data_IF_292818975778
#
_entry.id   IF_292818975778
#
_cell.length_a   1.000
_cell.length_b   1.000
_cell.length_c   1.000
_cell.angle_alpha   90.00
_cell.angle_beta   90.00
_cell.angle_gamma   90.00
#
_symmetry.space_group_name_H-M   'P 1'
#
loop_
_entity.id
_entity.type
_entity.pdbx_description
1 polymer ?
#
# COMPACT_ATOMS: atom_id res chain seq x y z
N UNK A 1 13.95 -7.47 -10.90
CA UNK A 1 13.81 -5.93 -11.30
C UNK A 1 14.78 -5.27 -10.37
N UNK A 2 15.68 -4.52 -10.88
CA UNK A 2 16.74 -3.42 -9.81
C UNK A 2 15.75 -2.51 -9.48
N UNK A 3 15.46 -1.96 -8.23
CA UNK A 3 15.20 -1.22 -8.10
C UNK A 3 16.51 -0.42 -7.66
N UNK A 4 16.04 1.52 -8.46
CA UNK A 4 17.45 2.85 -8.05
C UNK A 4 17.52 2.45 -6.65
N UNK A 5 18.50 3.10 -6.63
CA UNK A 5 19.33 3.08 -4.93
C UNK A 5 18.31 4.39 -4.77
N UNK A 6 17.34 3.73 -3.40
CA UNK A 6 16.01 4.91 -2.79
C UNK A 6 17.12 5.97 -2.27
N UNK A 7 15.85 7.12 -2.69
CA UNK A 7 16.24 8.14 -2.22
C UNK A 7 16.26 8.43 -0.73
N UNK A 8 16.86 9.74 -0.25
CA UNK A 8 17.06 9.84 1.42
C UNK A 8 16.10 9.65 1.84
N UNK A 9 15.16 10.47 1.36
CA UNK A 9 13.74 10.62 1.44
C UNK A 9 12.49 9.08 2.02
N UNK A 10 13.42 7.86 1.26
CA UNK A 10 12.84 7.19 1.33
C UNK A 10 12.84 6.27 2.63
N UNK A 11 13.98 6.49 2.98
CA UNK A 11 14.43 5.80 4.48
C UNK A 11 14.10 7.13 5.69
N UNK A 12 13.66 8.36 5.67
CA UNK A 12 12.40 9.20 6.45
C UNK A 12 11.15 8.30 6.90
N UNK A 13 10.14 8.29 5.68
CA UNK A 13 9.14 7.70 5.48
C UNK A 13 9.07 6.09 6.49
N UNK A 14 10.32 5.53 6.16
CA UNK A 14 10.43 4.27 6.92
C UNK A 14 10.70 4.45 8.88
N UNK A 15 11.51 5.43 8.60
CA UNK A 15 12.01 5.54 10.17
C UNK A 15 10.53 6.14 10.87
N UNK A 16 9.80 6.99 10.31
CA UNK A 16 8.70 7.56 10.78
C UNK A 16 7.75 6.44 10.98
N UNK A 17 7.15 5.60 9.90
CA UNK A 17 6.53 4.48 10.13
C UNK A 17 6.68 3.36 11.21
N UNK A 18 8.21 2.79 11.75
CA UNK A 18 8.70 2.47 12.57
C UNK A 18 8.56 3.25 13.83
N UNK A 19 8.67 4.83 14.00
CA UNK A 19 8.54 5.39 14.92
C UNK A 19 7.09 5.31 15.69
N UNK A 20 6.16 5.83 14.59
CA UNK A 20 4.12 5.52 14.76
C UNK A 20 4.20 4.21 15.33
N UNK A 21 4.48 3.28 14.63
CA UNK A 21 4.11 2.09 15.39
C UNK A 21 4.77 1.49 16.44
N UNK A 22 5.57 2.19 17.48
CA UNK A 22 6.34 2.17 18.48
C UNK A 22 5.48 3.19 19.58
N UNK A 23 5.30 4.57 19.17
CA UNK A 23 4.92 5.23 20.00
C UNK A 23 3.06 5.15 20.04
N UNK A 24 2.84 3.97 19.66
CA UNK A 24 1.64 3.94 19.43
C UNK A 24 1.44 2.37 20.26
N UNK A 25 2.40 1.51 20.58
CA UNK A 25 2.50 0.59 20.96
C UNK A 25 1.89 -0.34 20.45
N UNK A 26 2.12 -0.65 18.97
CA UNK A 26 1.56 -1.49 18.18
C UNK A 26 2.54 -2.75 18.72
N UNK A 27 2.52 -3.89 18.72
CA UNK A 27 3.35 -5.22 18.92
C UNK A 27 3.84 -5.55 17.36
N UNK A 28 4.61 -6.41 17.13
CA UNK A 28 5.52 -6.57 15.92
C UNK A 28 4.86 -7.38 15.31
N UNK A 29 3.90 -8.53 15.63
CA UNK A 29 2.84 -9.76 15.88
C UNK A 29 2.00 -9.08 14.85
N UNK A 30 1.21 -7.69 15.03
CA UNK A 30 0.42 -7.00 14.66
C UNK A 30 0.57 -6.06 13.60
N UNK A 31 1.67 -5.56 13.66
CA UNK A 31 2.22 -4.79 12.37
C UNK A 31 3.61 -4.69 12.56
N UNK A 32 4.59 -4.97 11.38
CA UNK A 32 5.82 -4.90 11.22
C UNK A 32 6.28 -4.52 9.82
N UNK A 33 7.84 -4.36 9.66
CA UNK A 33 8.76 -4.31 8.68
C UNK A 33 8.73 -5.44 8.31
N UNK A 34 7.90 -6.09 6.45
CA UNK A 34 8.24 -6.80 6.28
C UNK A 34 9.61 -7.99 6.04
N UNK A 35 10.07 -9.21 6.32
CA UNK A 35 11.63 -9.77 6.02
C UNK A 35 12.32 -9.47 4.96
N UNK A 36 13.30 -8.49 4.64
CA UNK A 36 13.99 -7.80 3.80
C UNK A 36 14.11 -9.50 2.81
N UNK A 37 14.19 -10.12 3.00
CA UNK A 37 14.74 -11.66 2.15
C UNK A 37 12.98 -11.87 1.49
N UNK A 38 12.47 -11.20 1.53
CA UNK A 38 10.79 -11.48 0.71
C UNK A 38 9.94 -10.48 0.17
N UNK A 39 11.58 -9.27 0.43
CA UNK A 39 10.32 -7.88 -0.40
C UNK A 39 10.34 -7.70 -1.57
N UNK A 40 11.23 -8.20 -2.50
CA UNK A 40 11.40 -8.39 -4.17
C UNK A 40 10.26 -9.38 -4.30
N UNK A 41 9.92 -10.44 -3.61
CA UNK A 41 8.76 -11.37 -3.87
C UNK A 41 7.25 -10.88 -3.95
N UNK A 42 7.43 -10.23 -2.58
CA UNK A 42 6.33 -9.19 -2.88
C UNK A 42 5.76 -8.65 -4.01
N UNK A 43 6.98 -7.51 -4.14
CA UNK A 43 6.83 -6.28 -4.31
C UNK A 43 6.67 -7.20 -6.19
N UNK A 44 7.31 -7.98 -6.59
CA UNK A 44 7.61 -8.44 -7.76
C UNK A 44 5.64 -9.19 -8.26
N UNK A 45 5.37 -9.84 -7.33
CA UNK A 45 4.04 -10.50 -7.22
C UNK A 45 3.06 -9.49 -7.62
N UNK A 46 2.99 -8.26 -6.50
CA UNK A 46 2.43 -6.93 -7.11
C UNK A 46 2.26 -6.28 -8.51
N UNK A 47 3.50 -6.11 -9.15
CA UNK A 47 4.33 -5.36 -9.94
C UNK A 47 2.97 -6.82 -11.47
N UNK A 48 3.59 -8.01 -11.29
CA UNK A 48 2.83 -8.48 -12.12
C UNK A 48 1.62 -9.28 -12.31
N UNK A 49 1.04 -8.75 -11.12
CA UNK A 49 -0.46 -8.85 -10.75
C UNK A 49 -1.44 -7.55 -11.23
N UNK A 50 -0.44 -6.78 -10.75
CA UNK A 50 -1.88 -5.55 -10.84
C UNK A 50 -1.32 -4.78 -12.54
N UNK A 51 -0.12 -4.45 -12.45
CA UNK A 51 0.60 -3.71 -13.76
C UNK A 51 0.75 -4.24 -15.12
N UNK A 52 0.20 -3.31 -15.88
CA UNK A 52 0.85 -3.53 -17.31
C UNK A 52 2.21 -3.24 -17.19
N UNK A 53 3.29 -4.18 -17.16
CA UNK A 53 4.72 -4.27 -17.24
C UNK A 53 5.03 -3.71 -18.43
N UNK A 54 4.51 -3.47 -19.76
CA UNK A 54 4.87 -2.46 -20.82
C UNK A 54 4.79 -1.75 -20.93
N UNK A 55 3.82 -0.83 -20.01
CA UNK A 55 3.43 0.33 -19.87
C UNK A 55 3.98 1.15 -18.22
N UNK A 56 4.85 0.07 -17.58
CA UNK A 56 5.82 0.52 -16.53
C UNK A 56 6.83 0.91 -16.67
N UNK A 57 7.26 2.55 -16.38
CA UNK A 57 8.40 3.32 -16.33
C UNK A 57 9.35 3.46 -15.30
N UNK A 58 10.31 2.88 -15.33
CA UNK A 58 11.37 3.28 -13.89
C UNK A 58 11.04 1.87 -13.31
N UNK A 59 12.15 2.42 -11.94
CA UNK A 59 11.64 0.95 -10.79
C UNK A 59 11.16 1.74 -9.43
N UNK A 60 10.61 2.72 -9.64
CA UNK A 60 9.72 3.46 -8.61
C UNK A 60 8.32 2.84 -8.45
N UNK A 61 7.86 2.50 -7.59
CA UNK A 61 6.31 2.25 -7.35
C UNK A 61 5.30 3.68 -7.56
N UNK A 62 5.95 4.58 -7.27
CA UNK A 62 5.56 5.81 -7.54
C UNK A 62 4.52 6.27 -9.09
N UNK A 63 3.61 6.08 -8.84
CA UNK A 63 2.22 6.45 -10.31
C UNK A 63 2.32 5.28 -10.91
N UNK A 64 2.70 3.97 -9.99
CA UNK A 64 2.13 2.66 -10.77
C UNK A 64 0.79 2.41 -11.08
N UNK A 65 0.05 2.97 -10.42
CA UNK A 65 -1.46 3.01 -10.16
C UNK A 65 -1.88 3.72 -11.64
N UNK A 66 -0.99 4.49 -12.73
CA UNK A 66 -1.61 4.56 -13.84
C UNK A 66 -1.35 3.51 -14.76
N UNK A 67 -0.60 2.82 -14.25
CA UNK A 67 -0.47 1.57 -14.81
C UNK A 67 -0.93 -0.30 -14.65
N UNK A 68 -2.31 0.04 -14.19
CA UNK A 68 -2.87 -0.61 -13.51
C UNK A 68 -3.32 -1.74 -14.80
N UNK A 69 -3.17 -3.05 -15.14
CA UNK A 69 -3.36 -3.33 -16.04
C UNK A 69 -5.20 -3.53 -16.50
N UNK A 70 -5.02 -3.31 -17.78
CA UNK A 70 -6.41 -3.55 -18.36
C UNK A 70 -7.52 -5.27 -17.44
N UNK A 71 -8.36 -5.18 -17.58
CA UNK A 71 -8.83 -6.17 -16.85
C UNK A 71 -9.53 -6.26 -15.40
N UNK A 72 -8.72 -5.47 -15.15
CA UNK A 72 -9.55 -5.32 -13.30
C UNK A 72 -10.44 -5.05 -12.83
N UNK A 73 -11.39 -5.32 -11.90
CA UNK A 73 -12.58 -4.50 -11.59
C UNK A 73 -12.01 -3.49 -10.45
N UNK A 74 -12.78 -2.22 -10.94
CA UNK A 74 -12.11 -1.21 -10.34
C UNK A 74 -13.72 -0.54 -9.38
N UNK A 75 -13.57 -0.23 -7.78
CA UNK A 75 -14.41 0.85 -7.50
C UNK A 75 -14.41 1.76 -8.00
N UNK A 76 -15.29 2.73 -7.41
CA UNK A 76 -15.51 4.09 -7.26
C UNK A 76 -14.28 4.79 -6.23
N UNK A 77 -14.09 5.99 -6.72
CA UNK A 77 -12.67 6.44 -6.19
C UNK A 77 -13.40 6.92 -4.71
N UNK A 78 -12.38 6.75 -4.08
CA UNK A 78 -12.99 7.53 -2.48
C UNK A 78 -12.01 8.31 -2.06
N UNK A 79 -12.49 9.31 -2.56
CA UNK A 79 -12.30 10.85 -2.84
C UNK A 79 -11.57 11.15 -1.15
N UNK A 80 -10.35 11.86 -0.99
CA UNK A 80 -9.85 12.30 0.11
C UNK A 80 -10.57 13.73 0.76
N UNK A 81 -11.03 14.40 2.05
CA UNK A 81 -11.80 15.40 2.18
C UNK A 81 -10.99 16.71 2.91
N UNK A 82 -11.38 16.91 3.84
CA UNK A 82 -10.75 17.84 4.82
C UNK A 82 -9.98 17.13 5.73
N UNK A 83 -10.93 15.87 5.97
CA UNK A 83 -10.31 14.93 7.33
C UNK A 83 -9.93 13.54 6.79
N UNK A 84 -8.48 13.15 6.87
CA UNK A 84 -7.53 12.19 6.29
C UNK A 84 -8.06 11.11 7.47
N UNK A 85 -8.03 11.18 8.51
CA UNK A 85 -8.70 10.41 9.80
C UNK A 85 -9.90 9.42 8.90
N UNK A 86 -10.84 10.64 8.60
CA UNK A 86 -12.28 9.63 8.35
C UNK A 86 -12.15 9.67 6.68
N UNK A 87 -11.35 9.71 5.63
CA UNK A 87 -10.81 9.22 4.52
C UNK A 87 -10.32 8.03 4.88
N UNK A 88 -9.19 7.31 5.61
CA UNK A 88 -8.48 6.52 5.87
C UNK A 88 -9.78 5.28 6.15
N UNK A 89 -10.73 5.64 7.28
CA UNK A 89 -11.52 5.06 7.56
C UNK A 89 -12.58 4.59 6.58
N UNK A 90 -12.69 5.41 5.88
CA UNK A 90 -13.59 5.05 4.73
C UNK A 90 -13.18 3.92 3.85
N UNK A 91 -11.54 3.98 3.12
CA UNK A 91 -10.74 3.22 2.14
C UNK A 91 -10.70 1.90 3.37
N UNK A 92 -10.63 2.05 4.28
CA UNK A 92 -10.88 0.56 5.02
C UNK A 92 -11.89 -0.35 4.75
N UNK A 93 -13.02 0.15 4.96
CA UNK A 93 -14.21 -0.47 4.34
C UNK A 93 -14.39 -1.20 3.23
N UNK A 94 -13.54 -0.64 1.82
CA UNK A 94 -13.48 -1.63 1.15
C UNK A 94 -12.60 -2.49 0.87
N UNK A 95 -11.83 -3.06 2.12
CA UNK A 95 -11.76 -4.71 2.87
C UNK A 95 -12.43 -5.67 2.29
N UNK A 96 -12.27 -6.56 1.30
CA UNK A 96 -13.63 -7.66 1.50
C UNK A 96 -13.83 -8.00 2.70
N UNK A 97 -14.58 -8.58 3.55
CA UNK A 97 -15.19 -9.35 4.12
C UNK A 97 -14.37 -10.32 5.14
N UNK A 98 -14.15 -11.17 3.78
CA UNK A 98 -12.92 -12.22 3.98
C UNK A 98 -12.14 -12.08 4.55
N UNK A 99 -11.29 -11.14 4.21
CA UNK A 99 -10.01 -10.46 4.48
C UNK A 99 -9.45 -9.12 5.59
N UNK A 100 -11.01 -8.89 6.32
CA UNK A 100 -10.72 -8.32 7.47
C UNK A 100 -9.97 -8.13 8.52
N UNK A 101 -9.98 -9.87 8.65
CA UNK A 101 -9.13 -10.17 10.22
C UNK A 101 -8.09 -10.99 9.30
N UNK A 102 -7.60 -10.86 8.51
CA UNK A 102 -6.02 -11.35 7.91
C UNK A 102 -5.21 -10.14 8.19
N UNK A 103 -3.76 -10.58 7.82
CA UNK A 103 -2.70 -9.69 7.63
C UNK A 103 -2.83 -9.17 6.20
N UNK A 104 -2.50 -8.25 6.17
CA UNK A 104 -2.66 -7.55 4.68
C UNK A 104 -1.00 -6.86 4.10
N UNK A 105 -0.63 -7.02 3.11
CA UNK A 105 0.55 -6.20 2.69
C UNK A 105 0.70 -4.59 2.74
N UNK A 106 1.17 -4.09 3.09
CA UNK A 106 1.66 -2.36 2.94
C UNK A 106 2.89 -2.03 2.13
N UNK A 107 2.58 -1.87 0.77
CA UNK A 107 3.90 -1.37 -0.14
C UNK A 107 3.55 0.12 -0.35
N UNK A 108 4.57 0.28 0.34
CA UNK A 108 4.72 1.97 0.24
C UNK A 108 5.69 2.77 -1.35
N UNK A 109 5.22 3.50 -1.73
CA UNK A 109 5.92 4.02 -2.92
C UNK A 109 7.43 4.02 -3.21
N UNK A 110 8.13 4.32 -2.39
CA UNK A 110 9.53 3.88 -1.80
C UNK A 110 10.14 2.44 -1.75
N UNK A 111 9.11 1.29 -2.12
CA UNK A 111 9.76 0.06 -1.98
C UNK A 111 9.76 -0.37 -0.79
N UNK A 112 9.19 0.16 0.74
CA UNK A 112 8.92 -0.47 1.81
C UNK A 112 8.04 -1.33 2.31
N UNK A 113 8.12 -2.49 2.82
CA UNK A 113 6.93 -3.30 2.61
C UNK A 113 6.59 -3.85 3.74
N UNK A 114 5.76 -3.56 4.26
CA UNK A 114 4.73 -3.64 5.87
C UNK A 114 3.88 -5.17 6.00
N UNK A 115 3.52 -5.83 6.52
CA UNK A 115 2.94 -6.75 6.69
C UNK A 115 2.06 -6.61 8.22
N UNK A 116 0.60 -6.53 8.20
CA UNK A 116 0.03 -5.96 9.36
C UNK A 116 -1.68 -6.31 9.10
N UNK A 117 -2.34 -6.13 10.30
CA UNK A 117 -4.03 -6.01 10.04
C UNK A 117 -4.09 -4.86 9.53
N UNK A 118 -5.64 -4.67 9.52
CA UNK A 118 -6.34 -3.49 8.48
C UNK A 118 -6.01 -2.24 10.17
N UNK A 119 -6.37 -2.45 11.00
CA UNK A 119 -6.54 -1.33 12.06
C UNK A 119 -5.75 -0.85 11.94
N UNK A 120 -3.83 -1.75 12.43
CA UNK A 120 -2.34 -1.18 12.31
C UNK A 120 -2.14 -0.41 11.39
N UNK A 121 -2.69 -1.12 9.95
CA UNK A 121 -2.36 0.04 8.96
C UNK A 121 -2.89 1.23 8.92
N UNK A 122 -4.57 1.15 9.05
CA UNK A 122 -4.98 2.20 8.68
C UNK A 122 -5.15 2.98 9.64
N UNK A 123 -4.22 3.22 10.85
CA UNK A 123 -3.86 3.71 12.20
C UNK A 123 -2.70 4.35 12.02
N UNK A 124 -2.25 3.99 11.10
CA UNK A 124 -0.33 4.46 10.43
C UNK A 124 -0.74 5.69 9.74
N UNK A 125 -1.41 5.53 8.24
CA UNK A 125 -1.70 5.94 7.07
C UNK A 125 -1.71 7.40 7.26
N UNK A 126 -2.57 7.80 7.82
CA UNK A 126 -3.18 9.35 8.39
C UNK A 126 -1.81 10.36 8.81
N UNK A 127 -0.99 9.35 9.74
CA UNK A 127 0.12 10.14 10.37
C UNK A 127 1.54 10.03 9.88
N UNK A 128 1.50 9.55 8.30
CA UNK A 128 2.82 9.69 7.61
C UNK A 128 3.01 10.65 7.53
N UNK A 129 3.90 11.57 7.55
CA UNK A 129 4.11 13.14 6.80
C UNK A 129 4.74 13.11 5.36
N UNK A 130 4.88 11.95 4.92
CA UNK A 130 5.35 11.56 3.64
C UNK A 130 4.77 10.46 2.96
N UNK A 131 3.47 10.38 2.25
CA UNK A 131 2.53 9.12 1.81
C UNK A 131 2.23 9.70 0.34
N UNK A 132 3.49 9.26 -0.27
CA UNK A 132 3.25 9.56 -1.90
C UNK A 132 1.82 8.33 -2.31
N UNK A 133 2.23 7.20 -2.51
CA UNK A 133 1.23 6.34 -2.62
C UNK A 133 1.83 5.08 -1.92
N UNK A 134 0.13 4.65 -1.65
CA UNK A 134 0.57 3.52 -1.22
C UNK A 134 -0.87 2.03 -1.76
N UNK A 135 0.12 0.81 -1.49
CA UNK A 135 -0.82 -0.16 -1.83
C UNK A 135 -0.88 -1.35 -0.99
N UNK A 136 -2.08 -1.33 -0.53
CA UNK A 136 -2.58 -2.23 0.48
C UNK A 136 -3.27 -3.53 -0.48
N UNK A 137 -2.67 -4.83 -0.14
CA UNK A 137 -2.69 -5.63 -0.79
C UNK A 137 -3.46 -7.06 -0.06
N UNK A 138 -4.45 -7.40 -0.35
CA UNK A 138 -4.79 -8.95 -0.13
C UNK A 138 -3.36 -9.83 0.18
N UNK A 139 -3.00 -11.01 0.96
CA UNK A 139 -2.18 -11.97 1.09
C UNK A 139 -1.88 -13.09 -0.20
N UNK A 140 -2.79 -13.19 -0.58
CA UNK A 140 -3.34 -13.71 -2.03
C UNK A 140 -3.55 -13.29 -3.40
N UNK A 141 -2.51 -11.49 -3.29
CA UNK A 141 -2.57 -11.03 -4.12
C UNK A 141 -4.01 -10.87 -5.68
N UNK A 142 -5.06 -11.21 -5.06
CA UNK A 142 -6.54 -10.91 -4.99
C UNK A 142 -7.09 -9.74 -4.90
N UNK A 143 -6.89 -8.81 -4.79
CA UNK A 143 -7.22 -7.41 -4.58
C UNK A 143 -5.97 -6.22 -4.29
N UNK A 144 -6.04 -4.94 -4.59
CA UNK A 144 -5.04 -4.56 -3.86
C UNK A 144 -5.98 -2.73 -3.94
N UNK A 145 -5.98 -1.90 -2.81
CA UNK A 145 -6.18 -0.71 -2.86
C UNK A 145 -5.02 0.43 -2.56
N UNK A 146 -5.11 0.77 -3.69
CA UNK A 146 -4.18 1.80 -4.14
C UNK A 146 -4.87 3.40 -3.24
N UNK A 147 -3.55 4.05 -2.79
CA UNK A 147 -3.94 5.29 -1.87
C UNK A 147 -2.70 6.17 -3.17
N UNK A 148 -3.68 7.81 -3.52
CA UNK A 148 -2.65 8.57 -4.05
C UNK A 148 -2.80 9.40 -3.69
N UNK A 149 -2.09 10.41 -3.12
CA UNK A 149 -1.87 11.80 -2.68
C UNK A 149 -1.96 12.75 -3.72
N UNK A 150 -1.36 13.08 -4.82
CA UNK A 150 -1.80 13.82 -5.59
C UNK A 150 -3.39 13.47 -6.72
N UNK A 151 -3.91 12.30 -6.57
CA UNK A 151 -5.00 12.07 -7.07
C UNK A 151 -5.97 12.40 -5.82
N UNK A 152 -5.91 12.63 -4.75
CA UNK A 152 -6.21 13.08 -3.20
C UNK A 152 -7.61 11.69 -3.60
N UNK A 153 -7.05 10.58 -3.75
CA UNK A 153 -8.07 9.38 -3.49
C UNK A 153 -7.58 8.33 -3.53
N UNK A 154 -8.48 7.06 -3.12
CA UNK A 154 -8.02 5.49 -2.97
C UNK A 154 -8.92 5.16 -4.11
N UNK A 155 -8.81 4.21 -4.70
CA UNK A 155 -9.33 3.25 -5.34
C UNK A 155 -9.06 1.61 -5.12
N UNK A 156 -10.01 0.98 -4.96
CA UNK A 156 -10.00 -0.59 -5.01
C UNK A 156 -9.93 -1.32 -6.29
N UNK A 157 -9.24 -2.72 -6.37
CA UNK A 157 -8.95 -3.17 -7.97
C UNK A 157 -8.83 -4.34 -7.83
N UNK A 158 -9.80 -5.17 -8.26
CA UNK A 158 -9.55 -6.77 -8.37
C UNK A 158 -9.10 -7.75 -9.27
N UNK A 159 -9.09 -8.50 -9.57
CA UNK A 159 -8.60 -9.85 -10.38
C UNK A 159 -9.90 -10.44 -10.73
N UNK A 160 -10.24 -10.32 -11.56
CA UNK A 160 -11.76 -10.88 -12.18
C UNK A 160 -11.33 -12.35 -11.84
N UNK A 161 -12.17 -13.18 -11.29
CA UNK A 161 -12.22 -14.56 -11.78
C UNK A 161 -12.51 -14.78 -13.13
#
# INVERSE_FOLDING_TARGET
MEFEKKPETSYLVRDEAEKLSRDKGIPPERFSEFAKSGWEDIITKFCYTFLDMKKQRGSSLAYSWLNFREGLAHSEPVRCGADEFAYFARVRELIPEEDRDKKLFLILSQGWVYEGYAEEIFSLLPELFYLEDAYILSPKFRWVICHCDDGECAVFSAVKN
#
